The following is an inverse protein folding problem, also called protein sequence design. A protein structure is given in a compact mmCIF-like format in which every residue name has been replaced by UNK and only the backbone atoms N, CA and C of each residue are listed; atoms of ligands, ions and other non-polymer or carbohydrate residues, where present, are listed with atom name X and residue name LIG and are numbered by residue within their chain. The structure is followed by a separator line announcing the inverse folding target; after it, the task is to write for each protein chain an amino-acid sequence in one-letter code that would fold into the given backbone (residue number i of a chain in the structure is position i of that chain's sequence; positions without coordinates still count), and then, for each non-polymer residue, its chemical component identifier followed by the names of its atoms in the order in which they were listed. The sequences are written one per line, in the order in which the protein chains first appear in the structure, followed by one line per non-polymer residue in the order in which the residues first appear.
data_IF_591576188443
#
_entry.id   IF_591576188443
#
_cell.length_a   1.000
_cell.length_b   1.000
_cell.length_c   1.000
_cell.angle_alpha   90.00
_cell.angle_beta   90.00
_cell.angle_gamma   90.00
#
_symmetry.space_group_name_H-M   'P 1'
#
loop_
_entity.id
_entity.type
_entity.pdbx_description
1 polymer ?
#
# COMPACT_ATOMS: atom_id res chain seq x y z
N UNK A 1 5.24 -8.43 -5.97
CA UNK A 1 4.64 -7.03 -6.14
C UNK A 1 3.29 -7.03 -5.61
N UNK A 2 2.80 -6.55 -5.51
CA UNK A 2 0.71 -7.10 -5.30
C UNK A 2 0.17 -5.16 -4.94
N UNK A 3 -0.94 -5.39 -5.37
CA UNK A 3 -2.10 -4.11 -5.00
C UNK A 3 -2.70 -4.76 -4.35
N UNK A 4 -2.69 -3.96 -2.60
CA UNK A 4 -3.53 -4.05 -1.77
C UNK A 4 -4.56 -3.14 -1.20
N UNK A 5 -5.88 -3.30 -1.26
CA UNK A 5 -7.12 -2.09 -1.43
C UNK A 5 -7.28 -2.19 0.67
N UNK A 6 -6.99 -1.50 1.10
CA UNK A 6 -7.61 -0.96 2.04
C UNK A 6 -8.36 -0.22 2.13
N UNK A 7 -9.77 -0.40 2.91
CA UNK A 7 -10.60 -0.29 3.53
C UNK A 7 -10.67 0.49 5.00
N UNK A 8 -10.89 1.86 4.95
CA UNK A 8 -10.73 2.80 5.61
C UNK A 8 -9.07 3.48 6.00
N UNK A 9 -8.53 4.37 6.41
CA UNK A 9 -7.42 5.20 6.53
C UNK A 9 -6.55 4.59 7.64
N UNK A 10 -5.86 3.82 7.43
CA UNK A 10 -4.66 3.73 8.69
C UNK A 10 -3.64 4.93 9.14
N UNK A 11 -3.57 5.51 7.97
CA UNK A 11 -2.68 6.79 8.04
C UNK A 11 -1.12 5.81 7.02
N UNK A 12 -1.67 5.35 6.29
CA UNK A 12 -0.58 4.66 5.05
C UNK A 12 0.23 5.74 4.53
N UNK A 13 1.49 5.72 4.22
CA UNK A 13 2.17 6.49 3.70
C UNK A 13 3.20 5.49 2.30
N UNK A 14 3.86 6.73 1.66
CA UNK A 14 4.46 5.70 0.65
C UNK A 14 6.00 5.68 1.61
N UNK A 15 6.93 4.48 1.41
CA UNK A 15 8.21 4.12 1.96
C UNK A 15 7.72 3.27 3.42
N UNK A 16 6.23 3.08 3.34
CA UNK A 16 5.82 2.47 4.98
C UNK A 16 5.85 1.24 5.08
N UNK A 17 5.80 0.41 5.63
CA UNK A 17 6.24 -1.00 5.88
C UNK A 17 4.86 -1.57 6.83
N UNK A 18 4.24 -2.57 5.97
CA UNK A 18 3.09 -3.29 6.89
C UNK A 18 3.96 -5.12 6.76
N UNK A 19 3.01 -5.79 7.74
CA UNK A 19 2.83 -7.25 7.59
C UNK A 19 1.77 -7.61 7.07
N UNK A 20 2.01 -8.35 6.24
CA UNK A 20 0.92 -8.96 5.71
C UNK A 20 1.00 -10.36 4.75
N UNK A 21 0.49 -11.15 5.29
CA UNK A 21 0.18 -12.69 5.36
C UNK A 21 2.09 -13.25 5.64
N UNK A 22 2.17 -13.02 6.71
CA UNK A 22 3.24 -13.27 7.85
C UNK A 22 4.26 -12.61 6.90
N UNK A 23 4.36 -12.02 5.98
CA UNK A 23 6.02 -11.29 5.65
C UNK A 23 5.70 -10.01 5.99
N UNK A 24 7.04 -9.02 5.79
CA UNK A 24 7.32 -7.75 5.71
C UNK A 24 6.89 -7.07 4.23
N UNK A 25 6.30 -6.25 4.04
CA UNK A 25 5.98 -5.70 3.18
C UNK A 25 6.64 -4.45 3.20
N UNK A 26 7.11 -3.36 1.98
CA UNK A 26 7.47 -1.91 1.68
C UNK A 26 6.43 -1.37 0.71
N UNK A 27 5.38 0.13 1.34
CA UNK A 27 4.59 0.63 0.38
C UNK A 27 5.82 0.99 -0.48
N UNK A 28 5.11 1.06 -1.74
CA UNK A 28 5.73 1.84 -2.85
C UNK A 28 5.25 2.76 -3.14
N UNK A 29 3.82 2.78 -2.90
CA UNK A 29 2.91 3.77 -3.66
C UNK A 29 1.09 3.96 -3.16
N UNK A 30 0.76 4.78 -2.84
CA UNK A 30 -0.54 5.29 -2.10
C UNK A 30 -1.26 6.07 -2.59
N UNK A 31 -2.91 5.60 -3.19
CA UNK A 31 -3.98 6.39 -3.69
C UNK A 31 -4.58 6.43 -2.90
N UNK A 32 -5.53 7.26 -2.55
CA UNK A 32 -6.66 7.80 -1.90
C UNK A 32 -7.87 7.63 -2.97
N UNK A 33 -8.65 7.07 -2.55
CA UNK A 33 -9.70 6.87 -3.31
C UNK A 33 -11.45 7.15 -2.71
N UNK A 34 -12.31 7.40 -3.10
CA UNK A 34 -13.68 7.45 -2.70
C UNK A 34 -13.75 8.65 -1.69
N UNK A 35 -12.74 9.82 -1.49
CA UNK A 35 -13.13 11.16 -1.20
C UNK A 35 -14.11 11.85 -1.51
N UNK A 36 -14.88 11.94 -2.63
CA UNK A 36 -15.83 12.77 -3.19
C UNK A 36 -16.48 12.02 -3.91
N UNK A 37 -18.06 11.87 -3.33
CA UNK A 37 -18.90 11.00 -3.74
C UNK A 37 -19.22 9.32 -3.49
N UNK A 38 -18.03 9.12 -2.46
CA UNK A 38 -17.57 7.73 -2.26
C UNK A 38 -17.91 6.71 -1.14
N UNK A 39 -17.94 5.95 -1.01
CA UNK A 39 -18.38 5.19 0.81
C UNK A 39 -17.85 5.92 1.66
N UNK A 40 -18.81 5.59 3.00
CA UNK A 40 -18.46 5.95 4.07
C UNK A 40 -17.10 6.75 4.83
N UNK A 41 -16.00 5.16 4.54
CA UNK A 41 -14.52 5.51 4.59
C UNK A 41 -13.73 5.64 3.28
N UNK A 42 -12.99 5.66 3.08
CA UNK A 42 -12.18 5.96 2.14
C UNK A 42 -11.35 4.84 1.61
N UNK A 43 -10.97 4.27 0.52
CA UNK A 43 -9.95 3.13 0.20
C UNK A 43 -8.65 3.52 -0.06
N UNK A 44 -7.89 2.76 0.37
CA UNK A 44 -6.61 3.10 0.04
C UNK A 44 -5.80 1.88 -0.87
N UNK A 45 -5.60 2.82 -2.15
CA UNK A 45 -5.02 1.45 -2.92
C UNK A 45 -3.55 1.42 -2.90
N UNK A 46 -2.78 0.40 -3.02
CA UNK A 46 -1.35 1.16 -2.20
C UNK A 46 -0.38 -0.71 -3.33
N UNK A 47 0.11 0.21 -3.35
CA UNK A 47 1.25 -0.73 -4.01
C UNK A 47 2.66 -1.62 -3.32
N UNK A 48 2.25 -2.48 -3.01
CA UNK A 48 3.23 -3.18 -2.13
C UNK A 48 4.32 -4.38 -2.44
N UNK A 49 5.45 -5.02 -1.80
CA UNK A 49 6.37 -5.51 -2.23
C UNK A 49 7.36 -6.05 -1.87
N UNK A 50 8.60 -6.67 -2.08
CA UNK A 50 9.51 -7.21 -0.85
C UNK A 50 10.79 -5.52 -1.58
N UNK A 51 11.47 -5.69 -0.84
CA UNK A 51 12.74 -4.49 -1.28
C UNK A 51 13.43 -5.02 -2.30
N UNK A 52 14.01 -5.85 -2.42
CA UNK A 52 14.02 -6.41 -3.69
C UNK A 52 13.28 -5.92 -5.22
N UNK A 53 12.00 -5.95 -4.98
CA UNK A 53 11.31 -5.59 -5.95
C UNK A 53 11.19 -3.77 -6.41
N UNK A 54 11.68 -3.12 -5.57
CA UNK A 54 11.93 -1.56 -5.42
C UNK A 54 12.24 -1.22 -6.78
N UNK A 55 13.04 -1.81 -7.36
CA UNK A 55 14.07 -1.00 -8.11
C UNK A 55 13.43 -1.57 -9.60
N UNK A 56 12.60 -2.41 -9.82
CA UNK A 56 11.65 -2.15 -10.79
C UNK A 56 10.11 -1.78 -11.08
N UNK A 57 9.78 -1.84 -9.24
CA UNK A 57 8.92 -0.38 -9.26
C UNK A 57 9.07 0.82 -9.67
N UNK A 58 10.33 1.09 -9.42
CA UNK A 58 11.11 2.99 -9.60
C UNK A 58 11.37 2.74 -11.22
N UNK A 59 11.56 2.07 -12.12
CA UNK A 59 11.98 1.79 -13.22
C UNK A 59 10.25 1.36 -13.87
N UNK A 60 9.49 1.19 -13.16
CA UNK A 60 8.31 0.73 -14.18
C UNK A 60 8.21 -0.31 -14.85
N UNK A 61 9.59 -1.59 -14.39
CA UNK A 61 9.33 -2.75 -14.61
C UNK A 61 8.36 -3.41 -15.22
N UNK A 62 6.97 -3.50 -14.81
CA UNK A 62 5.73 -4.22 -14.46
C UNK A 62 4.52 -3.87 -15.21
N UNK A 63 3.69 -4.32 -15.44
CA UNK A 63 2.45 -3.77 -16.29
C UNK A 63 1.01 -3.82 -14.94
N UNK A 64 1.30 -2.63 -14.33
CA UNK A 64 -0.33 -3.06 -13.47
C UNK A 64 -1.20 -3.39 -13.00
N UNK A 65 -1.81 -3.86 -14.71
CA UNK A 65 -2.57 -4.92 -14.67
C UNK A 65 -2.57 -6.20 -14.43
N UNK A 66 -1.29 -6.81 -14.37
CA UNK A 66 -1.04 -8.01 -14.28
C UNK A 66 -0.67 -8.33 -12.67
N UNK A 67 -0.70 -7.50 -11.94
CA UNK A 67 -0.43 -7.29 -10.12
C UNK A 67 -1.52 -8.69 -9.62
N UNK A 68 -1.43 -9.20 -8.78
CA UNK A 68 -2.67 -9.45 -7.50
C UNK A 68 -3.15 -8.39 -6.84
N UNK A 69 -4.02 -9.08 -7.12
CA UNK A 69 -5.10 -7.87 -6.35
C UNK A 69 -5.41 -8.61 -4.79
N UNK A 70 -5.45 -7.69 -3.68
CA UNK A 70 -5.96 -8.28 -2.11
C UNK A 70 -6.51 -7.20 -1.83
N UNK A 71 -7.66 -6.97 -0.72
CA UNK A 71 -8.47 -6.54 0.33
C UNK A 71 -8.46 -6.54 1.78
N UNK A 72 -8.23 -5.71 2.62
CA UNK A 72 -7.67 -5.93 3.93
C UNK A 72 -8.80 -4.35 4.56
N UNK A 73 -9.19 -4.69 5.50
CA UNK A 73 -9.89 -3.58 6.51
C UNK A 73 -8.83 -3.15 7.38
N UNK A 74 -8.84 -1.85 7.14
CA UNK A 74 -7.85 -0.55 7.88
C UNK A 74 -7.52 -1.15 9.40
N UNK A 75 -8.40 -1.76 10.29
CA UNK A 75 -8.24 -2.36 11.36
C UNK A 75 -7.60 -3.66 11.90
N UNK A 76 -7.97 -4.50 10.71
CA UNK A 76 -7.10 -5.79 10.43
C UNK A 76 -5.71 -5.55 10.10
N UNK A 77 -4.85 -4.63 9.09
CA UNK A 77 -3.86 -4.61 8.98
C UNK A 77 -2.94 -3.90 9.67
N UNK A 78 -1.66 -5.01 10.06
CA UNK A 78 -0.68 -4.94 10.95
C UNK A 78 0.41 -4.16 10.45
N UNK A 79 0.56 -2.54 10.91
CA UNK A 79 1.22 -1.58 10.27
C UNK A 79 3.28 -0.99 11.17
N UNK A 80 3.64 -2.08 10.75
CA UNK A 80 5.09 -1.46 11.21
C UNK A 80 5.45 -0.27 11.32
N UNK A 81 5.42 0.62 9.61
CA UNK A 81 5.76 1.90 9.60
C UNK A 81 4.59 2.80 8.94
N UNK A 82 4.72 3.67 9.75
CA UNK A 82 3.40 4.52 8.54
C UNK A 82 3.63 4.78 7.39
N UNK A 83 5.04 5.46 7.36
CA UNK A 83 5.82 6.52 6.06
C UNK A 83 7.26 6.26 6.37
N UNK A 84 8.25 6.80 5.68
CA UNK A 84 9.53 7.06 5.09
C UNK A 84 9.54 8.47 6.50
N UNK A 85 10.85 8.77 6.91
CA UNK A 85 11.57 9.25 7.98
C UNK A 85 10.97 10.90 7.76
N UNK A 86 10.45 11.38 7.65
CA UNK A 86 10.04 12.97 6.98
C UNK A 86 10.97 13.66 7.98
N UNK A 87 12.30 14.09 6.95
CA UNK A 87 13.49 15.06 7.53
C UNK A 87 12.29 15.99 7.13
N UNK A 88 11.70 16.58 7.73
CA UNK A 88 11.61 18.42 7.63
C UNK A 88 12.90 19.37 7.36
#
# INVERSE_FOLDING_TARGET
MKKLIVHGDPGLRKDGVINYDGQELRVFSVQRQGEYHGPEEPQLWCTIGTDDERDAFEKKEYVPHWLDVDTIDAEALDIVKKGGDLTV
#
